data_IF_255983641902
#
_entry.id   IF_255983641902
#
_cell.length_a   1.000
_cell.length_b   1.000
_cell.length_c   1.000
_cell.angle_alpha   90.00
_cell.angle_beta   90.00
_cell.angle_gamma   90.00
#
_symmetry.space_group_name_H-M   'P 1'
#
loop_
_entity.id
_entity.type
_entity.pdbx_description
1 polymer ?
#
# COMPACT_ATOMS: atom_id res chain seq x y z
N UNK A 1 3.37 -22.09 17.05
CA UNK A 1 4.00 -22.03 17.75
C UNK A 1 4.24 -20.20 17.34
N UNK A 2 3.68 -19.40 16.44
CA UNK A 2 3.94 -17.92 16.13
C UNK A 2 3.51 -17.22 17.26
N UNK A 3 2.15 -17.64 17.29
CA UNK A 3 1.04 -17.06 18.33
C UNK A 3 0.96 -16.70 19.75
N UNK A 4 1.84 -17.00 20.49
CA UNK A 4 2.03 -16.83 21.52
C UNK A 4 3.30 -15.62 21.91
N UNK A 5 4.28 -14.81 20.75
CA UNK A 5 4.40 -13.85 20.97
C UNK A 5 4.30 -12.56 20.45
N UNK A 6 3.14 -12.63 20.55
CA UNK A 6 2.34 -11.25 20.67
C UNK A 6 1.58 -10.86 21.49
N UNK A 7 1.90 -11.56 22.64
CA UNK A 7 1.06 -11.28 24.22
C UNK A 7 2.24 -10.35 25.33
N UNK A 8 2.71 -10.90 24.52
CA UNK A 8 4.12 -10.57 25.82
C UNK A 8 4.12 -8.59 26.04
N UNK A 9 3.42 -8.07 25.40
CA UNK A 9 3.73 -6.09 25.97
C UNK A 9 3.26 -5.48 24.55
N UNK A 10 1.54 -4.92 25.16
CA UNK A 10 1.11 -4.17 24.39
C UNK A 10 1.45 -2.68 24.97
N UNK A 11 2.28 -1.99 24.80
CA UNK A 11 2.35 -0.35 24.65
C UNK A 11 1.38 0.19 24.22
N UNK A 12 0.32 0.49 24.61
CA UNK A 12 -0.84 0.87 24.45
C UNK A 12 -0.12 2.63 23.98
N UNK A 13 0.09 2.97 23.41
CA UNK A 13 0.88 4.49 22.82
C UNK A 13 -0.88 4.41 22.26
N UNK A 14 -1.48 5.58 22.87
CA UNK A 14 -2.77 6.47 22.98
C UNK A 14 -2.39 7.26 21.75
N UNK A 15 -2.26 7.05 20.48
CA UNK A 15 -2.47 7.77 19.10
C UNK A 15 -3.49 8.52 19.52
N UNK A 16 -3.31 9.83 19.86
CA UNK A 16 -4.68 10.79 19.47
C UNK A 16 -4.94 11.05 18.14
N UNK A 17 -6.08 10.32 17.57
CA UNK A 17 -6.33 10.42 16.00
C UNK A 17 -6.10 12.04 15.88
N UNK A 18 -5.12 12.30 14.75
CA UNK A 18 -4.72 13.65 14.28
C UNK A 18 -6.53 14.03 13.91
N UNK A 19 -6.95 15.04 14.09
CA UNK A 19 -8.19 15.49 13.22
C UNK A 19 -7.92 15.17 12.07
N UNK A 20 -9.05 14.45 11.43
CA UNK A 20 -9.30 14.42 10.10
C UNK A 20 -8.48 15.19 9.39
N UNK A 21 -8.07 15.66 9.19
CA UNK A 21 -7.48 16.32 8.33
C UNK A 21 -8.13 16.50 7.22
N UNK A 22 -9.08 17.45 6.75
CA UNK A 22 -9.67 17.40 5.80
C UNK A 22 -8.29 17.60 4.91
N UNK A 23 -8.38 16.40 3.80
CA UNK A 23 -6.90 17.09 2.85
C UNK A 23 -7.19 18.16 2.19
N UNK A 24 -6.08 19.18 2.78
CA UNK A 24 -5.93 20.70 2.79
C UNK A 24 -6.40 20.83 0.42
N UNK A 25 -7.66 20.81 0.32
CA UNK A 25 -8.11 20.89 -0.55
C UNK A 25 -7.92 22.52 -1.55
N UNK A 26 -7.56 23.21 -0.49
CA UNK A 26 -7.91 24.63 -0.49
C UNK A 26 -6.24 24.95 -0.43
N UNK A 27 -5.26 23.93 -0.14
CA UNK A 27 -3.86 24.52 -0.37
C UNK A 27 -3.61 24.01 -1.77
N UNK A 28 -4.01 22.92 -2.20
CA UNK A 28 -4.28 22.16 -3.87
C UNK A 28 -4.16 23.12 -4.62
N UNK A 29 -5.61 24.18 -4.16
CA UNK A 29 -6.51 24.87 -5.35
C UNK A 29 -5.01 26.08 -5.68
N UNK A 30 -4.21 26.48 -5.05
CA UNK A 30 -3.40 27.99 -5.66
C UNK A 30 -1.64 27.94 -6.28
N UNK A 31 -1.62 26.38 -6.38
CA UNK A 31 -0.29 26.25 -7.05
C UNK A 31 -0.65 26.03 -8.65
N UNK A 32 -0.22 25.91 -9.78
CA UNK A 32 -0.23 25.60 -11.05
C UNK A 32 0.33 24.33 -10.83
N UNK A 33 -0.26 23.15 -11.35
CA UNK A 33 0.34 21.86 -11.28
C UNK A 33 0.83 21.53 -12.11
N UNK A 34 2.63 21.16 -11.35
CA UNK A 34 3.68 21.20 -12.85
C UNK A 34 3.43 19.53 -13.40
N UNK A 35 2.91 18.64 -12.42
CA UNK A 35 2.68 17.52 -13.27
C UNK A 35 1.15 16.98 -13.39
N UNK A 36 0.88 16.68 -13.90
CA UNK A 36 -0.39 15.77 -14.40
C UNK A 36 -0.65 14.91 -15.13
N UNK A 37 -0.61 13.49 -14.43
CA UNK A 37 -0.93 13.12 -12.37
C UNK A 37 0.13 14.00 -11.52
N UNK A 38 -0.21 14.16 -10.52
CA UNK A 38 1.42 14.47 -9.42
C UNK A 38 2.35 13.25 -9.48
N UNK A 39 3.44 14.17 -9.23
CA UNK A 39 4.56 13.31 -9.25
C UNK A 39 4.63 12.37 -8.12
N UNK A 40 3.68 12.23 -7.03
CA UNK A 40 4.54 11.14 -6.47
C UNK A 40 3.15 10.15 -6.59
N UNK A 41 2.16 10.50 -6.97
CA UNK A 41 1.19 9.48 -7.73
C UNK A 41 1.94 8.78 -8.73
N UNK A 42 2.57 9.44 -9.54
CA UNK A 42 3.57 9.05 -11.14
C UNK A 42 4.66 7.98 -10.58
N UNK A 43 5.26 8.30 -9.18
CA UNK A 43 6.02 7.24 -8.43
C UNK A 43 5.58 6.16 -8.01
N UNK A 44 3.97 6.34 -7.29
CA UNK A 44 3.69 4.67 -7.22
C UNK A 44 3.03 4.31 -7.91
N UNK A 45 2.62 4.41 -9.21
CA UNK A 45 1.97 3.93 -10.35
C UNK A 45 3.35 3.45 -10.71
N UNK A 46 4.55 4.04 -11.41
CA UNK A 46 5.65 3.19 -11.72
C UNK A 46 6.02 2.42 -10.45
N UNK A 47 6.67 1.86 -9.49
CA UNK A 47 6.22 0.96 -8.73
C UNK A 47 5.58 -0.32 -8.57
N UNK A 48 4.59 0.05 -8.59
CA UNK A 48 3.26 -1.15 -9.38
C UNK A 48 3.83 -1.64 -10.00
N UNK A 49 3.68 -0.77 -11.44
CA UNK A 49 3.73 -1.52 -12.39
C UNK A 49 5.49 -2.24 -12.90
N UNK A 50 6.29 -1.88 -12.31
CA UNK A 50 7.30 -2.62 -12.03
C UNK A 50 7.27 -4.15 -11.17
N UNK A 51 6.52 -3.58 -10.45
CA UNK A 51 6.07 -4.73 -9.39
C UNK A 51 5.41 -6.19 -10.32
N UNK A 52 4.33 -5.57 -10.87
CA UNK A 52 3.73 -6.18 -11.95
C UNK A 52 4.55 -6.78 -13.06
N UNK A 53 5.13 -6.30 -13.72
CA UNK A 53 6.43 -6.71 -14.81
C UNK A 53 7.04 -7.77 -14.24
N UNK A 54 7.86 -7.47 -13.29
CA UNK A 54 8.37 -8.90 -12.57
C UNK A 54 7.58 -9.80 -12.05
N UNK A 55 6.74 -9.53 -11.77
CA UNK A 55 5.59 -10.85 -11.35
C UNK A 55 5.04 -11.62 -12.65
N UNK A 56 5.22 -10.83 -13.69
CA UNK A 56 4.79 -11.29 -15.47
C UNK A 56 6.11 -12.01 -15.89
N UNK A 57 7.38 -11.07 -15.56
CA UNK A 57 7.96 -11.90 -16.15
C UNK A 57 9.08 -13.09 -15.55
N UNK A 58 8.68 -13.20 -14.16
CA UNK A 58 9.17 -14.52 -13.26
C UNK A 58 8.46 -15.67 -13.07
N UNK A 59 6.86 -15.18 -13.47
CA UNK A 59 5.64 -16.27 -13.21
C UNK A 59 5.40 -16.25 -11.53
N UNK A 60 6.30 -16.05 -11.19
CA UNK A 60 6.30 -15.77 -9.33
C UNK A 60 5.40 -14.03 -8.37
N UNK A 61 4.56 -14.66 -7.49
CA UNK A 61 3.77 -13.39 -6.78
C UNK A 61 5.11 -13.33 -5.91
N UNK A 62 5.00 -12.21 -5.67
CA UNK A 62 5.61 -11.67 -4.46
C UNK A 62 5.10 -11.41 -3.32
N UNK A 63 5.50 -12.41 -2.31
CA UNK A 63 5.13 -12.45 -1.11
C UNK A 63 5.59 -11.59 0.09
N UNK A 64 6.55 -10.87 -0.21
CA UNK A 64 7.02 -10.39 1.11
C UNK A 64 7.10 -8.47 0.18
N UNK A 65 6.92 -7.50 0.64
CA UNK A 65 7.15 -6.42 0.52
C UNK A 65 8.01 -5.44 1.58
N UNK A 66 8.82 -5.08 1.19
CA UNK A 66 9.76 -3.89 2.63
C UNK A 66 9.84 -2.90 1.76
N UNK A 67 9.13 -1.27 2.25
CA UNK A 67 9.42 0.05 1.47
C UNK A 67 10.08 0.75 2.89
N UNK A 68 11.32 1.16 2.07
CA UNK A 68 12.56 1.89 3.33
C UNK A 68 12.08 3.37 2.73
N UNK A 69 12.31 3.79 3.73
CA UNK A 69 11.97 5.41 3.91
C UNK A 69 10.19 6.06 3.67
N UNK A 70 9.33 5.40 4.49
CA UNK A 70 8.16 4.78 3.86
C UNK A 70 7.10 6.67 4.09
N UNK A 71 7.86 7.27 4.67
CA UNK A 71 7.27 8.06 5.58
C UNK A 71 5.69 8.73 5.80
N UNK A 72 4.67 9.18 5.41
CA UNK A 72 3.24 9.07 4.97
C UNK A 72 2.67 7.83 4.35
N UNK A 73 3.71 6.94 4.26
CA UNK A 73 2.76 5.35 3.63
C UNK A 73 2.38 5.66 2.43
N UNK A 74 2.38 6.66 1.52
CA UNK A 74 2.38 6.94 0.31
C UNK A 74 1.94 5.89 -0.70
N UNK A 75 3.18 4.86 -1.03
CA UNK A 75 3.04 3.57 -1.82
C UNK A 75 1.91 2.69 -1.47
N UNK A 76 2.18 2.34 -0.37
CA UNK A 76 1.06 0.93 0.96
C UNK A 76 -0.23 1.32 0.60
N UNK A 77 -0.40 2.86 0.78
CA UNK A 77 -1.89 3.46 0.93
C UNK A 77 -2.29 3.52 -0.64
N UNK A 78 -1.67 3.40 -1.45
CA UNK A 78 -1.78 3.31 -3.39
C UNK A 78 -1.71 1.58 -3.53
N UNK A 79 -1.14 0.83 -3.02
CA UNK A 79 -0.59 -0.32 -3.85
C UNK A 79 -2.23 -1.56 -2.78
N UNK A 80 -2.45 -0.78 -1.51
CA UNK A 80 -3.37 -1.24 -0.70
C UNK A 80 -4.85 -2.35 -1.73
N UNK A 81 -5.12 -1.83 -2.44
CA UNK A 81 -6.16 -2.58 -3.14
C UNK A 81 -5.72 -3.66 -3.90
N UNK A 82 -4.77 -3.68 -3.95
CA UNK A 82 -3.61 -4.63 -5.43
C UNK A 82 -2.64 -5.20 -4.40
N UNK A 83 -2.64 -5.54 -3.09
CA UNK A 83 -1.43 -6.35 -2.31
C UNK A 83 -1.93 -8.04 -2.50
N UNK A 84 -3.57 -7.80 -2.38
CA UNK A 84 -4.16 -9.19 -2.41
C UNK A 84 -3.24 -10.24 -3.87
N UNK A 85 -4.07 -9.35 -4.81
CA UNK A 85 -3.72 -10.02 -5.84
C UNK A 85 -2.33 -10.15 -6.22
N UNK A 86 -1.42 -9.32 -5.83
CA UNK A 86 0.10 -9.27 -5.99
C UNK A 86 0.54 -10.57 -5.17
N UNK A 87 -0.33 -11.26 -4.02
CA UNK A 87 -0.33 -12.30 -3.33
C UNK A 87 0.81 -11.84 -2.15
N UNK A 88 0.84 -10.61 -1.90
CA UNK A 88 1.76 -10.11 -0.13
C UNK A 88 1.03 -10.38 0.42
N UNK A 89 2.23 -11.22 1.33
CA UNK A 89 1.37 -11.45 2.44
C UNK A 89 1.81 -10.76 3.64
N UNK A 90 2.88 -10.40 3.54
CA UNK A 90 3.76 -9.32 4.20
C UNK A 90 4.32 -8.22 4.11
N UNK A 91 3.74 -7.30 4.25
CA UNK A 91 4.38 -5.32 4.52
C UNK A 91 4.97 -5.11 5.95
N UNK A 92 6.25 -5.03 5.13
CA UNK A 92 7.13 -3.76 6.39
C UNK A 92 7.72 -2.52 5.51
N UNK A 93 7.06 -1.55 6.78
CA UNK A 93 7.70 -0.04 6.77
C UNK A 93 8.46 0.74 7.33
N UNK A 94 9.33 0.92 7.21
CA UNK A 94 10.71 1.36 7.38
C UNK A 94 10.96 2.85 7.42
N UNK A 95 10.64 3.90 8.72
CA UNK A 95 11.71 4.93 8.47
C UNK A 95 12.45 5.89 9.65
N UNK A 96 12.97 6.24 9.58
CA UNK A 96 14.12 6.70 10.66
C UNK A 96 13.21 7.84 11.43
N UNK A 97 12.30 8.81 10.89
CA UNK A 97 11.89 9.58 11.59
C UNK A 97 10.39 8.57 12.42
N UNK A 98 10.58 9.08 13.68
CA UNK A 98 9.21 8.31 14.73
C UNK A 98 8.22 9.20 14.37
N UNK A 99 7.84 10.15 14.33
CA UNK A 99 6.97 11.24 14.36
C UNK A 99 6.00 11.23 12.66
N UNK A 100 6.87 10.68 11.74
CA UNK A 100 6.60 10.42 10.66
C UNK A 100 5.45 9.78 10.00
N UNK A 101 5.78 8.02 10.61
CA UNK A 101 4.77 7.19 10.96
C UNK A 101 3.33 8.07 11.27
N UNK A 102 3.36 8.79 11.91
CA UNK A 102 2.06 9.58 12.44
C UNK A 102 1.90 10.75 12.12
N UNK A 103 2.46 11.68 11.34
CA UNK A 103 1.99 13.12 10.27
C UNK A 103 2.42 12.94 9.18
N UNK A 104 3.56 12.25 8.60
CA UNK A 104 3.62 11.97 6.95
C UNK A 104 4.20 12.83 6.19
N UNK A 105 5.32 13.91 7.31
CA UNK A 105 6.18 14.94 6.60
C UNK A 105 7.25 15.08 7.10
N UNK A 106 8.21 13.43 6.04
CA UNK A 106 9.86 13.32 5.59
C UNK A 106 9.78 11.43 5.27
N UNK A 107 10.09 11.56 4.33
CA UNK A 107 10.92 10.74 3.74
C UNK A 107 12.42 10.21 3.31
N UNK A 108 12.34 8.54 4.11
CA UNK A 108 14.11 8.10 3.79
C UNK A 108 13.99 7.88 2.56
N UNK A 109 14.11 8.83 1.60
CA UNK A 109 14.40 8.72 0.54
C UNK A 109 16.45 8.92 0.70
N UNK A 110 17.12 7.95 -0.78
CA UNK A 110 18.66 8.16 -0.23
C UNK A 110 19.19 9.88 -0.05
N UNK A 111 18.50 10.22 -1.22
CA UNK A 111 19.08 11.81 -0.94
C UNK A 111 19.13 12.74 0.58
N UNK A 112 18.27 12.14 1.40
CA UNK A 112 18.40 12.90 2.39
C UNK A 112 19.25 12.34 3.33
N UNK A 113 20.05 11.37 3.26
CA UNK A 113 20.76 11.18 3.98
C UNK A 113 22.05 11.26 3.32
N UNK A 114 23.56 11.53 4.06
CA UNK A 114 24.67 11.56 3.40
C UNK A 114 25.19 10.39 2.05
N UNK A 115 25.74 10.75 1.17
CA UNK A 115 25.76 9.66 -0.01
C UNK A 115 26.50 8.59 0.25
N UNK A 116 27.85 8.41 1.45
CA UNK A 116 28.07 8.11 1.61
C UNK A 116 27.20 6.47 2.37
N UNK A 117 26.62 6.72 3.62
CA UNK A 117 25.81 6.18 3.94
C UNK A 117 24.55 5.74 3.41
N UNK A 118 23.84 6.25 1.90
CA UNK A 118 22.95 5.71 0.70
C UNK A 118 23.50 4.66 0.15
N UNK A 119 25.18 4.72 0.39
CA UNK A 119 26.19 3.71 -0.73
C UNK A 119 25.75 2.88 0.27
N UNK A 120 26.44 2.58 1.36
CA UNK A 120 26.23 2.00 2.47
C UNK A 120 25.13 1.13 2.87
N UNK A 121 23.98 1.70 2.92
CA UNK A 121 22.54 1.46 2.65
C UNK A 121 22.19 0.49 1.72
N UNK A 122 22.46 0.64 0.54
CA UNK A 122 22.17 0.09 -0.91
C UNK A 122 23.01 -0.88 -0.95
N UNK A 123 23.93 -1.30 -0.39
CA UNK A 123 25.36 -2.17 -0.54
C UNK A 123 24.60 -3.38 0.65
N UNK A 124 24.46 -3.09 1.77
CA UNK A 124 24.06 -3.70 2.87
C UNK A 124 22.26 -4.07 2.15
N UNK A 125 21.24 -3.95 2.26
CA UNK A 125 20.49 -4.63 1.35
C UNK A 125 20.42 -5.21 0.18
N UNK A 126 21.54 -4.84 -0.40
CA UNK A 126 21.81 -5.96 -1.77
C UNK A 126 22.94 -7.07 -1.12
N UNK A 127 23.45 -7.04 0.34
CA UNK A 127 24.23 -8.22 0.78
C UNK A 127 23.53 -8.83 1.71
N UNK A 128 23.13 -8.58 2.27
CA UNK A 128 22.20 -9.10 3.58
C UNK A 128 20.87 -9.16 3.32
N UNK A 129 19.79 -8.45 2.61
CA UNK A 129 18.77 -8.63 2.58
C UNK A 129 18.57 -10.01 1.15
N UNK A 130 19.53 -9.44 0.21
CA UNK A 130 19.35 -10.09 -1.01
C UNK A 130 17.92 -10.05 -2.17
N UNK A 131 17.28 -8.86 -2.15
CA UNK A 131 15.94 -9.35 -2.34
C UNK A 131 15.91 -9.37 -4.29
N UNK A 132 14.87 -10.51 -4.69
CA UNK A 132 14.65 -10.30 -5.81
C UNK A 132 14.27 -9.14 -7.12
N UNK A 133 13.97 -8.47 -6.51
CA UNK A 133 13.80 -7.03 -7.07
C UNK A 133 13.86 -5.61 -5.76
N UNK A 134 14.92 -5.04 -5.79
CA UNK A 134 14.96 -3.88 -5.62
C UNK A 134 14.83 -2.77 -6.59
N UNK A 135 13.92 -1.52 -5.66
CA UNK A 135 13.55 -0.54 -6.43
C UNK A 135 14.39 0.92 -5.81
N UNK A 136 15.16 1.30 -6.31
CA UNK A 136 15.66 2.41 -5.57
C UNK A 136 15.13 3.86 -6.09
N UNK A 137 14.75 5.23 -5.94
CA UNK A 137 14.52 6.38 -6.43
C UNK A 137 14.85 7.50 -5.85
N UNK A 138 15.19 8.70 -6.86
CA UNK A 138 15.56 9.82 -6.16
C UNK A 138 15.17 10.60 -7.13
N UNK A 139 15.68 12.18 -6.82
CA UNK A 139 15.46 13.30 -7.63
C UNK A 139 16.14 13.39 -9.11
N UNK A 140 15.93 13.77 -10.23
CA UNK A 140 17.20 14.21 -11.19
C UNK A 140 17.13 15.69 -11.18
N UNK A 141 18.78 15.91 -10.72
CA UNK A 141 18.85 17.14 -10.83
C UNK A 141 19.18 18.08 -11.87
N UNK A 142 19.28 17.24 -13.19
CA UNK A 142 19.54 17.98 -14.57
C UNK A 142 17.95 18.59 -15.06
N UNK A 143 16.83 18.01 -14.35
CA UNK A 143 15.28 18.27 -14.14
C UNK A 143 15.01 19.33 -13.61
N UNK A 144 15.90 19.99 -12.55
CA UNK A 144 16.11 21.41 -11.59
C UNK A 144 15.38 22.53 -12.90
N UNK A 145 16.41 22.47 -14.22
CA UNK A 145 15.87 23.59 -15.10
C UNK A 145 14.35 24.09 -15.36
N UNK A 146 13.56 22.48 -14.96
CA UNK A 146 12.23 22.50 -16.01
C UNK A 146 11.46 23.39 -14.69
N UNK A 147 12.05 23.36 -13.53
CA UNK A 147 11.34 23.80 -12.04
C UNK A 147 12.04 25.46 -12.16
N UNK A 148 12.80 26.04 -13.17
CA UNK A 148 13.57 27.17 -12.84
C UNK A 148 13.97 27.72 -11.76
N UNK A 149 14.75 26.57 -11.06
CA UNK A 149 15.71 26.84 -10.08
C UNK A 149 16.96 27.33 -10.85
N UNK A 150 17.83 28.16 -9.98
CA UNK A 150 19.32 28.42 -10.03
C UNK A 150 19.97 27.10 -10.20
N UNK A 151 20.92 27.33 -11.15
CA UNK A 151 22.18 26.17 -10.99
C UNK A 151 23.11 25.83 -9.94
N UNK A 152 23.05 24.66 -9.25
CA UNK A 152 23.51 24.06 -8.14
C UNK A 152 22.94 24.29 -7.10
N UNK A 153 21.39 24.39 -6.94
CA UNK A 153 20.29 24.15 -6.08
C UNK A 153 19.89 23.30 -5.83
N UNK A 154 19.12 22.59 -4.96
CA UNK A 154 18.68 21.79 -4.60
C UNK A 154 16.83 21.98 -4.96
N UNK A 155 16.07 20.86 -5.25
CA UNK A 155 14.83 20.73 -5.27
C UNK A 155 13.86 21.04 -3.69
N UNK A 156 14.78 20.66 -3.01
CA UNK A 156 14.27 20.90 -1.54
C UNK A 156 15.49 21.07 -0.59
N UNK A 157 15.46 21.65 0.34
CA UNK A 157 16.81 22.68 1.18
C UNK A 157 17.00 21.24 2.52
N UNK A 158 16.38 20.13 2.29
CA UNK A 158 17.15 18.68 3.02
C UNK A 158 17.96 17.82 2.41
N UNK A 159 17.43 18.16 1.29
CA UNK A 159 18.53 17.07 0.54
C UNK A 159 20.36 17.40 1.05
N UNK A 160 20.18 16.12 1.00
CA UNK A 160 22.23 16.26 0.85
C UNK A 160 22.93 16.10 -0.11
N UNK A 161 21.90 15.24 -1.12
CA UNK A 161 22.94 15.39 -2.57
C UNK A 161 21.63 15.23 -3.79
N UNK A 162 21.50 15.65 -4.82
CA UNK A 162 21.28 15.31 -5.91
C UNK A 162 21.70 14.92 -7.41
N UNK A 163 21.12 13.55 -7.81
CA UNK A 163 22.49 13.00 -8.60
C UNK A 163 21.81 13.70 -10.01
N UNK A 164 22.69 14.46 -10.96
CA UNK A 164 22.57 14.00 -12.48
C UNK A 164 22.06 12.12 -12.71
N UNK A 165 21.63 12.76 -14.07
CA UNK A 165 21.18 11.10 -15.10
C UNK A 165 22.97 10.03 -14.38
N UNK A 166 23.69 10.81 -14.90
CA UNK A 166 25.03 10.19 -15.51
C UNK A 166 26.02 10.24 -14.06
N UNK A 167 25.43 10.32 -12.80
CA UNK A 167 26.00 10.50 -11.67
C UNK A 167 25.58 9.12 -11.22
N UNK A 168 23.41 9.16 -11.03
CA UNK A 168 23.42 8.31 -10.62
C UNK A 168 23.61 6.93 -11.57
N UNK A 169 23.93 7.08 -12.62
CA UNK A 169 24.19 5.47 -13.72
C UNK A 169 25.42 4.94 -12.87
N UNK A 170 26.52 5.77 -12.87
CA UNK A 170 27.61 5.72 -12.46
C UNK A 170 27.68 5.16 -10.92
N UNK A 171 27.08 5.66 -10.07
CA UNK A 171 26.42 5.35 -8.77
C UNK A 171 25.59 3.56 -8.57
N UNK A 172 25.01 3.34 -9.29
CA UNK A 172 24.42 1.98 -9.72
C UNK A 172 25.12 1.68 -10.17
N UNK A 173 26.44 1.54 -11.45
CA UNK A 173 27.59 0.83 -11.87
C UNK A 173 27.92 0.10 -10.55
N UNK A 174 29.38 1.00 -9.99
CA UNK A 174 29.51 0.68 -8.67
C UNK A 174 29.05 -0.21 -7.76
N UNK A 175 28.06 0.35 -7.15
CA UNK A 175 27.13 -0.71 -6.40
C UNK A 175 27.02 -2.26 -6.81
N UNK A 176 26.16 -1.81 -7.97
CA UNK A 176 25.72 -3.51 -8.34
C UNK A 176 26.88 -4.24 -9.12
N UNK A 177 28.27 -3.44 -9.79
CA UNK A 177 29.32 -4.14 -10.26
C UNK A 177 29.99 -5.40 -8.86
N UNK A 178 29.43 -4.66 -7.84
CA UNK A 178 30.01 -5.34 -6.73
C UNK A 178 29.66 -6.86 -7.17
N UNK A 179 28.31 -7.08 -7.27
CA UNK A 179 27.22 -8.37 -7.03
C UNK A 179 26.91 -8.57 -8.57
N UNK A 180 28.14 -8.10 -9.76
CA UNK A 180 27.78 -8.87 -11.25
C UNK A 180 27.23 -10.17 -11.48
N UNK A 181 27.50 -11.28 -10.67
CA UNK A 181 27.02 -12.10 -11.04
C UNK A 181 25.55 -12.67 -11.12
N UNK A 182 25.10 -11.66 -10.08
CA UNK A 182 23.78 -12.49 -8.74
C UNK A 182 23.01 -10.92 -9.18
N UNK A 183 23.20 -9.93 -9.68
CA UNK A 183 22.42 -9.18 -10.02
C UNK A 183 22.41 -8.38 -11.25
N UNK A 184 21.61 -7.65 -11.92
CA UNK A 184 21.72 -6.82 -13.24
C UNK A 184 20.78 -5.47 -12.92
N UNK A 185 20.65 -4.31 -13.31
CA UNK A 185 19.93 -3.33 -13.18
C UNK A 185 19.80 -2.62 -14.31
N UNK A 186 18.69 -1.44 -14.18
CA UNK A 186 17.40 -0.86 -15.49
C UNK A 186 17.81 0.59 -14.93
N UNK A 187 17.69 1.73 -15.24
CA UNK A 187 17.68 3.34 -14.97
C UNK A 187 15.95 3.78 -15.78
N UNK A 188 15.18 4.00 -14.80
CA UNK A 188 14.01 4.39 -15.77
C UNK A 188 13.46 5.66 -15.22
N UNK A 189 12.71 6.68 -15.34
CA UNK A 189 12.63 8.02 -15.31
C UNK A 189 11.10 8.30 -15.55
N UNK A 190 10.04 8.94 -14.50
CA UNK A 190 8.90 9.36 -14.58
C UNK A 190 9.07 11.27 -14.28
N UNK A 191 8.33 11.69 -14.47
CA UNK A 191 7.51 13.21 -14.32
C UNK A 191 8.23 13.75 -15.47
N UNK A 192 7.59 13.53 -16.76
CA UNK A 192 7.76 15.04 -17.70
C UNK A 192 6.94 15.03 -18.01
N UNK A 193 7.23 16.77 -18.37
CA UNK A 193 6.18 18.14 -18.95
C UNK A 193 6.98 18.37 -20.32
N UNK A 194 5.81 18.94 -21.27
CA UNK A 194 6.32 19.49 -22.17
C UNK A 194 7.81 20.38 -22.72
N UNK A 195 8.02 20.14 -23.59
CA UNK A 195 8.91 21.17 -23.52
C UNK A 195 10.66 20.82 -22.94
N UNK A 196 10.54 19.71 -22.25
CA UNK A 196 11.58 19.41 -21.21
C UNK A 196 12.10 17.99 -21.48
N UNK A 197 11.96 17.32 -22.48
CA UNK A 197 12.07 15.98 -23.07
C UNK A 197 13.21 15.84 -22.80
N UNK A 198 14.41 16.13 -23.04
CA UNK A 198 15.67 15.98 -23.44
C UNK A 198 16.27 15.90 -21.77
N UNK A 199 15.47 16.46 -20.68
CA UNK A 199 15.97 16.16 -19.12
C UNK A 199 15.51 14.54 -18.75
N UNK A 200 14.33 13.76 -19.69
CA UNK A 200 14.34 12.70 -19.35
C UNK A 200 13.29 12.30 -18.22
N UNK A 201 13.64 13.21 -16.96
CA UNK A 201 12.24 12.98 -16.05
C UNK A 201 12.64 13.51 -14.94
N UNK A 202 11.49 13.93 -13.96
CA UNK A 202 11.96 14.68 -12.49
C UNK A 202 12.44 14.05 -11.33
N UNK A 203 12.17 12.20 -11.81
CA UNK A 203 12.65 11.05 -10.73
C UNK A 203 13.05 10.19 -11.76
N UNK A 204 14.42 9.86 -11.53
CA UNK A 204 14.86 8.42 -11.44
C UNK A 204 14.77 7.73 -10.40
N UNK A 205 14.65 6.46 -11.23
CA UNK A 205 14.59 4.85 -10.58
C UNK A 205 15.73 4.40 -11.11
N UNK A 206 16.45 3.31 -9.64
CA UNK A 206 17.53 2.16 -10.02
C UNK A 206 16.29 0.93 -9.58
N UNK A 207 16.36 -0.04 -10.92
CA UNK A 207 15.77 -1.28 -10.71
C UNK A 207 16.52 -2.34 -10.67
N UNK A 208 16.56 -2.73 -9.81
CA UNK A 208 17.86 -4.02 -9.70
C UNK A 208 17.00 -5.34 -9.23
N UNK A 209 17.23 -6.07 -10.25
CA UNK A 209 17.00 -7.47 -10.41
C UNK A 209 18.14 -8.86 -10.20
N UNK A 210 17.37 -9.63 -9.43
CA UNK A 210 18.06 -10.82 -9.03
C UNK A 210 18.32 -11.42 -10.26
N UNK A 211 19.42 -11.79 -11.06
CA UNK A 211 19.59 -13.20 -11.90
C UNK A 211 19.33 -13.84 -11.54
N UNK A 212 18.20 -15.11 -12.74
CA UNK A 212 18.29 -16.36 -12.75
C UNK A 212 19.23 -16.65 -12.41
N UNK A 213 19.81 -17.49 -10.88
CA UNK A 213 21.07 -18.42 -11.21
C UNK A 213 21.26 -19.64 -12.25
N UNK A 214 22.06 -20.10 -12.86
CA UNK A 214 22.19 -21.43 -12.77
C UNK A 214 22.77 -21.97 -11.50
N UNK A 215 22.62 -23.10 -10.89
CA UNK A 215 22.65 -23.83 -9.60
C UNK A 215 24.14 -23.32 -9.53
N UNK A 216 24.30 -22.76 -8.26
CA UNK A 216 25.80 -22.57 -7.86
C UNK A 216 25.66 -21.92 -6.51
N UNK A 217 26.48 -22.82 -5.66
CA UNK A 217 26.25 -22.84 -4.41
C UNK A 217 25.59 -21.74 -3.16
N UNK A 218 24.50 -21.92 -2.61
CA UNK A 218 23.98 -20.86 -1.59
C UNK A 218 25.20 -20.73 -0.66
N UNK A 219 25.72 -19.67 -1.15
CA UNK A 219 26.99 -19.59 0.53
C UNK A 219 26.02 -18.59 1.83
N UNK A 220 25.56 -19.56 2.29
CA UNK A 220 24.74 -19.11 3.65
C UNK A 220 25.91 -18.26 3.95
N UNK A 221 25.35 -17.15 4.02
CA UNK A 221 25.77 -15.83 4.90
C UNK A 221 25.72 -15.91 6.67
N UNK A 222 26.43 -16.30 7.77
CA UNK A 222 25.88 -16.14 9.11
C UNK A 222 25.19 -14.57 9.25
N UNK A 223 23.78 -14.83 8.94
CA UNK A 223 23.43 -13.24 9.40
C UNK A 223 23.52 -13.01 10.87
N UNK A 224 24.41 -12.56 11.03
CA UNK A 224 25.22 -11.76 12.49
C UNK A 224 23.94 -10.95 12.76
N UNK A 225 22.69 -11.03 13.65
CA UNK A 225 22.04 -10.34 14.11
C UNK A 225 22.86 -8.61 14.65
N UNK A 226 22.89 -7.69 13.80
CA UNK A 226 23.49 -6.34 13.86
C UNK A 226 22.51 -5.66 14.34
N UNK A 227 21.00 -6.14 14.06
CA UNK A 227 19.65 -5.98 14.10
C UNK A 227 18.58 -5.75 15.72
N UNK A 228 18.72 -4.80 16.35
CA UNK A 228 17.41 -4.71 17.67
C UNK A 228 16.37 -4.77 17.53
N UNK A 229 15.15 -5.04 17.35
CA UNK A 229 13.55 -4.84 17.06
C UNK A 229 13.64 -3.66 17.55
N UNK A 230 13.10 -2.01 16.94
CA UNK A 230 13.80 -1.27 18.22
C UNK A 230 12.03 -0.86 18.43
N UNK A 231 11.32 -1.04 18.06
CA UNK A 231 9.64 -1.03 18.16
C UNK A 231 8.60 -1.81 16.82
N UNK A 232 7.50 -2.09 17.08
CA UNK A 232 6.74 -2.15 16.06
C UNK A 232 5.24 -1.80 16.22
N UNK A 233 4.66 -1.32 14.85
CA UNK A 233 3.13 -0.98 15.15
C UNK A 233 2.48 -1.16 14.12
N UNK A 234 1.12 -2.16 14.99
CA UNK A 234 -0.06 -2.03 14.23
C UNK A 234 -0.67 -0.60 13.31
N UNK A 235 -0.08 -0.58 12.31
CA UNK A 235 -1.20 1.11 11.55
C UNK A 235 -2.76 0.95 11.39
N UNK A 236 -3.36 1.52 12.32
CA UNK A 236 -4.95 1.33 12.00
C UNK A 236 -5.23 2.00 10.88
N UNK A 237 -4.37 2.66 10.15
CA UNK A 237 -5.41 3.82 9.03
C UNK A 237 -5.87 2.88 7.59
N UNK A 238 -6.68 2.23 7.06
CA UNK A 238 -7.62 2.00 6.45
C UNK A 238 -7.41 0.68 5.78
N UNK A 239 -7.71 -0.19 7.08
CA UNK A 239 -8.25 -1.14 7.46
C UNK A 239 -10.00 -1.36 6.71
N UNK A 240 -10.13 -0.19 6.35
CA UNK A 240 -11.49 0.03 5.71
C UNK A 240 -11.82 -0.61 4.53
N UNK A 241 -10.35 -0.74 3.52
CA UNK A 241 -10.84 -1.54 2.22
C UNK A 241 -10.94 -2.99 2.53
N UNK A 242 -9.84 -3.66 3.15
CA UNK A 242 -9.84 -5.04 3.70
C UNK A 242 -11.27 -4.99 5.00
N UNK A 243 -11.49 -4.41 5.60
CA UNK A 243 -13.02 -4.90 6.26
C UNK A 243 -14.04 -4.59 4.76
N UNK A 244 -14.20 -3.89 3.99
CA UNK A 244 -15.04 -3.33 2.73
C UNK A 244 -15.25 -4.94 2.29
N UNK A 245 -13.83 -5.34 2.06
CA UNK A 245 -13.46 -6.56 1.36
C UNK A 245 -14.10 -7.58 2.13
N UNK A 246 -13.79 -7.72 3.40
CA UNK A 246 -14.23 -8.98 4.26
C UNK A 246 -15.31 -9.16 4.56
N UNK A 247 -16.19 -8.07 4.86
CA UNK A 247 -17.64 -7.62 4.70
C UNK A 247 -18.32 -8.20 3.49
N UNK A 248 -17.68 -8.05 2.28
CA UNK A 248 -18.15 -8.19 1.19
C UNK A 248 -17.96 -10.09 0.75
N UNK A 249 -17.12 -10.40 1.34
CA UNK A 249 -16.78 -11.71 0.93
C UNK A 249 -17.60 -12.27 1.77
N UNK A 250 -17.99 -12.06 3.06
CA UNK A 250 -18.75 -12.71 4.07
C UNK A 250 -20.68 -13.01 3.57
N UNK A 251 -20.69 -11.43 3.03
CA UNK A 251 -21.90 -11.31 3.03
C UNK A 251 -22.50 -12.39 1.63
N UNK A 252 -21.42 -12.59 0.32
CA UNK A 252 -21.28 -12.95 -0.63
C UNK A 252 -21.76 -14.72 0.05
N UNK A 253 -20.82 -15.11 0.95
CA UNK A 253 -20.64 -16.76 1.19
C UNK A 253 -22.32 -17.08 1.72
N UNK A 254 -22.53 -15.86 3.08
CA UNK A 254 -24.01 -15.87 3.33
C UNK A 254 -24.95 -16.04 2.42
N UNK A 255 -25.25 -14.95 1.47
CA UNK A 255 -25.88 -14.92 0.24
C UNK A 255 -25.90 -16.52 -0.27
N UNK A 256 -24.95 -17.30 -0.30
CA UNK A 256 -24.55 -18.75 -1.24
C UNK A 256 -25.16 -19.65 -0.71
N UNK A 257 -25.32 -19.63 0.75
CA UNK A 257 -25.40 -20.56 2.16
C UNK A 257 -27.16 -20.54 2.40
N UNK A 258 -27.31 -19.60 2.02
CA UNK A 258 -29.26 -19.13 2.71
C UNK A 258 -30.03 -18.88 1.92
N UNK A 259 -30.73 -19.45 1.78
CA UNK A 259 -32.40 -19.66 0.71
C UNK A 259 -32.99 -18.16 1.49
N UNK A 260 -33.18 -17.64 0.36
CA UNK A 260 -34.58 -16.86 0.96
C UNK A 260 -36.00 -17.50 0.48
N UNK A 261 -36.57 -18.21 1.84
CA UNK A 261 -37.84 -18.42 1.04
C UNK A 261 -39.01 -17.73 1.87
N UNK A 262 -39.82 -17.78 0.61
CA UNK A 262 -41.59 -17.17 0.70
C UNK A 262 -42.14 -16.99 2.50
N UNK A 263 -41.82 -18.09 2.82
CA UNK A 263 -42.48 -18.42 4.22
C UNK A 263 -41.78 -17.03 5.42
N UNK A 264 -40.32 -17.02 5.31
CA UNK A 264 -39.58 -15.87 6.14
C UNK A 264 -39.79 -14.74 5.48
N UNK A 265 -40.91 -14.74 4.61
CA UNK A 265 -40.78 -12.76 4.52
C UNK A 265 -42.02 -12.47 4.86
N UNK A 266 -41.23 -10.76 5.74
CA UNK A 266 -41.79 -9.94 6.16
C UNK A 266 -42.49 -9.11 5.46
N UNK A 267 -43.76 -8.90 5.79
CA UNK A 267 -44.91 -8.63 5.17
C UNK A 267 -44.78 -7.20 5.97
N UNK A 268 -44.95 -5.66 5.33
CA UNK A 268 -44.53 -4.63 5.89
C UNK A 268 -45.54 -3.17 5.41
N UNK A 269 -45.76 -2.20 5.89
CA UNK A 269 -46.72 -1.14 5.52
C UNK A 269 -45.96 -0.77 4.08
N UNK A 270 -43.84 -0.65 4.35
CA UNK A 270 -43.23 0.24 3.48
C UNK A 270 -43.04 -0.94 2.66
N UNK A 271 -43.17 -2.18 2.37
CA UNK A 271 -43.02 -3.25 1.32
C UNK A 271 -42.65 -4.84 2.33
N UNK A 272 -42.22 -5.64 1.13
CA UNK A 272 -42.15 -6.86 1.63
C UNK A 272 -40.81 -6.88 1.48
N UNK A 273 -39.82 -7.62 2.99
CA UNK A 273 -38.59 -7.64 2.65
C UNK A 273 -37.99 -8.98 3.20
N UNK A 274 -36.58 -9.52 3.49
CA UNK A 274 -36.43 -10.56 3.91
C UNK A 274 -34.68 -9.98 4.84
N UNK A 275 -35.45 -10.55 5.93
CA UNK A 275 -34.32 -9.46 6.73
C UNK A 275 -33.02 -10.64 7.04
N UNK A 276 -31.88 -9.96 7.14
CA UNK A 276 -30.72 -10.40 7.19
C UNK A 276 -30.24 -10.30 9.53
N UNK A 277 -29.97 -11.44 9.62
CA UNK A 277 -29.54 -10.92 11.32
C UNK A 277 -27.77 -10.54 10.55
N UNK A 278 -27.20 -9.68 11.06
CA UNK A 278 -25.82 -8.88 10.87
C UNK A 278 -24.98 -10.46 11.68
N UNK A 279 -25.62 -10.72 12.68
CA UNK A 279 -24.66 -11.61 13.54
C UNK A 279 -24.02 -13.28 12.61
N UNK A 280 -24.87 -13.43 11.37
CA UNK A 280 -24.86 -14.47 10.67
C UNK A 280 -23.49 -13.86 9.71
N UNK A 281 -23.76 -12.52 9.34
CA UNK A 281 -22.60 -12.04 8.42
C UNK A 281 -21.36 -12.07 9.29
N UNK A 282 -21.13 -11.57 10.57
CA UNK A 282 -20.14 -11.20 11.16
C UNK A 282 -19.41 -12.55 11.36
N UNK A 283 -20.40 -13.54 11.89
CA UNK A 283 -19.21 -14.98 11.95
C UNK A 283 -18.74 -15.26 10.76
N UNK A 284 -19.21 -15.33 8.99
CA UNK A 284 -18.35 -15.44 8.03
C UNK A 284 -16.96 -14.11 7.64
N UNK A 285 -17.07 -13.75 8.64
CA UNK A 285 -16.07 -12.61 8.37
C UNK A 285 -14.51 -13.32 9.01
N UNK A 286 -13.58 -13.35 8.04
CA UNK A 286 -12.40 -13.89 8.00
C UNK A 286 -11.42 -12.40 8.34
N UNK A 287 -10.98 -12.41 9.98
CA UNK A 287 -10.36 -11.18 10.38
C UNK A 287 -9.87 -12.05 11.79
N UNK A 288 -8.32 -11.58 11.85
CA UNK A 288 -7.79 -11.48 13.40
C UNK A 288 -8.59 -11.39 14.44
N UNK A 289 -9.00 -11.60 15.50
CA UNK A 289 -10.25 -11.37 16.73
C UNK A 289 -9.78 -9.84 16.96
N UNK A 290 -8.49 -9.59 16.99
CA UNK A 290 -8.38 -7.53 17.56
C UNK A 290 -9.14 -6.93 16.50
N UNK A 291 -9.39 -7.38 15.43
CA UNK A 291 -9.94 -6.48 14.15
C UNK A 291 -10.92 -6.47 14.35
N UNK A 292 -11.64 -8.22 14.37
CA UNK A 292 -13.04 -8.55 14.04
C UNK A 292 -13.80 -7.83 15.27
N UNK A 293 -13.42 -7.46 16.71
CA UNK A 293 -14.04 -7.46 17.95
C UNK A 293 -14.32 -5.66 18.01
N UNK A 294 -13.37 -4.78 16.95
CA UNK A 294 -13.94 -3.61 16.68
C UNK A 294 -14.49 -2.83 15.50
N UNK A 295 -15.32 -3.83 14.76
CA UNK A 295 -15.57 -3.60 14.20
C UNK A 295 -17.35 -3.23 13.99
N UNK A 296 -16.92 -1.76 13.60
CA UNK A 296 -18.71 -1.09 14.40
C UNK A 296 -19.68 -1.72 13.21
N UNK A 297 -21.02 -2.29 13.92
CA UNK A 297 -21.92 -3.24 13.24
C UNK A 297 -22.69 -1.78 12.09
N UNK A 298 -22.72 -0.79 12.82
CA UNK A 298 -23.62 0.52 11.60
C UNK A 298 -22.94 0.64 10.87
N UNK A 299 -21.14 0.73 11.25
CA UNK A 299 -20.45 1.23 9.83
C UNK A 299 -20.43 -0.03 8.40
N UNK A 300 -20.72 -1.58 8.95
CA UNK A 300 -20.58 -2.42 8.23
C UNK A 300 -22.32 -2.01 7.43
N UNK A 301 -23.31 -2.00 8.01
CA UNK A 301 -24.31 -2.22 7.45
C UNK A 301 -24.34 -1.41 6.02
N UNK A 302 -23.94 0.02 6.57
CA UNK A 302 -23.83 1.30 5.60
C UNK A 302 -22.69 0.81 4.74
N UNK A 303 -21.98 0.49 4.79
CA UNK A 303 -20.98 -0.06 3.87
C UNK A 303 -21.52 -1.34 2.91
N UNK A 304 -22.45 -2.12 3.53
CA UNK A 304 -23.02 -3.19 2.57
C UNK A 304 -24.14 -2.66 1.81
N UNK A 305 -24.61 -1.54 2.34
CA UNK A 305 -25.66 -0.40 1.53
C UNK A 305 -24.83 -0.38 0.41
N UNK A 306 -24.20 0.41 0.78
CA UNK A 306 -22.90 1.19 -0.68
C UNK A 306 -22.79 0.35 -1.50
N UNK A 307 -22.06 -1.26 -1.19
CA UNK A 307 -21.80 -2.21 -2.08
C UNK A 307 -22.60 -2.89 -2.85
N UNK A 308 -23.89 -2.48 -2.54
CA UNK A 308 -24.90 -3.23 -2.91
C UNK A 308 -25.86 -2.44 -4.23
N UNK A 309 -25.20 -0.98 -4.13
CA UNK A 309 -25.64 -0.01 -4.67
C UNK A 309 -27.27 0.61 -4.59
N UNK A 310 -27.59 0.28 -2.57
CA UNK A 310 -29.00 1.08 -2.30
C UNK A 310 -30.04 -0.19 -2.12
N UNK A 311 -29.89 -1.49 -2.98
CA UNK A 311 -30.51 -2.56 -3.33
C UNK A 311 -30.48 -3.68 -1.84
N UNK A 312 -30.15 -2.54 -0.82
CA UNK A 312 -30.70 -3.39 0.52
C UNK A 312 -30.57 -2.06 1.49
N UNK A 313 -31.29 -2.29 2.32
CA UNK A 313 -32.00 -0.91 2.98
C UNK A 313 -31.25 -1.45 4.55
N UNK A 314 -30.80 -0.40 5.33
CA UNK A 314 -30.49 -0.14 6.43
C UNK A 314 -31.73 0.08 7.13
N UNK A 315 -32.05 -0.73 8.64
CA UNK A 315 -32.55 -0.41 9.20
C UNK A 315 -32.06 -1.20 10.69
N UNK A 316 -33.07 -0.21 11.88
CA UNK A 316 -32.54 -0.88 13.49
C UNK A 316 -33.89 -1.34 13.76
N UNK A 317 -33.82 -2.94 13.97
CA UNK A 317 -34.69 -3.55 14.75
C UNK A 317 -34.52 -4.40 16.27
N UNK A 318 -35.26 -3.74 17.40
CA UNK A 318 -34.85 -3.97 18.30
C UNK A 318 -33.69 -3.88 19.32
N UNK A 319 -33.24 -2.67 18.73
CA UNK A 319 -32.01 -1.78 19.12
C UNK A 319 -30.80 -2.17 18.30
N UNK A 320 -30.70 -3.29 17.17
CA UNK A 320 -29.45 -3.87 16.73
C UNK A 320 -30.09 -3.20 15.19
N UNK A 321 -29.00 -2.78 14.86
CA UNK A 321 -28.49 -2.58 13.22
C UNK A 321 -28.74 -3.76 12.38
N UNK A 322 -30.28 -3.97 11.09
CA UNK A 322 -30.26 -5.05 10.65
C UNK A 322 -30.05 -4.45 8.54
N UNK A 323 -29.83 -5.50 8.06
CA UNK A 323 -29.69 -5.57 6.51
C UNK A 323 -31.15 -6.00 5.81
N UNK A 324 -31.79 -5.09 5.32
CA UNK A 324 -33.08 -5.65 4.84
C UNK A 324 -32.98 -5.57 3.38
N UNK A 325 -33.32 -7.16 2.78
CA UNK A 325 -33.27 -7.66 1.20
C UNK A 325 -34.64 -7.44 0.93
N UNK A 326 -35.23 -5.99 -0.66
CA UNK A 326 -36.58 -5.87 -0.70
C UNK A 326 -36.89 -7.35 -1.55
N UNK A 327 -38.37 -7.60 -1.26
CA UNK A 327 -38.63 -8.87 -2.36
C UNK A 327 -38.50 -8.50 -3.54
N UNK A 328 -38.59 -7.56 -4.18
CA UNK A 328 -37.87 -7.70 -5.75
C UNK A 328 -36.47 -7.60 -6.24
N UNK A 329 -36.09 -7.86 -4.96
CA UNK A 329 -34.29 -7.85 -5.30
C UNK A 329 -33.78 -9.41 -5.36
N UNK A 330 -33.31 -9.98 -6.49
CA UNK A 330 -32.76 -11.52 -6.36
C UNK A 330 -31.51 -11.61 -5.67
N UNK A 331 -31.06 -12.45 -5.39
CA UNK A 331 -29.84 -13.39 -4.91
C UNK A 331 -28.70 -12.82 -5.90
N UNK A 332 -29.18 -13.36 -6.75
CA UNK A 332 -27.88 -13.65 -8.54
C UNK A 332 -27.47 -11.98 -8.41
N UNK A 333 -28.24 -11.41 -8.52
CA UNK A 333 -27.83 -9.73 -8.66
C UNK A 333 -27.16 -9.15 -7.33
N UNK A 334 -27.23 -9.79 -6.65
CA UNK A 334 -26.82 -8.78 -5.48
C UNK A 334 -25.43 -9.75 -5.62
N UNK A 335 -25.21 -11.02 -5.88
CA UNK A 335 -24.41 -12.10 -5.62
C UNK A 335 -23.46 -11.52 -7.02
N UNK A 336 -23.92 -11.25 -7.97
CA UNK A 336 -22.92 -10.29 -9.51
C UNK A 336 -22.52 -8.88 -8.79
N UNK A 337 -23.26 -7.99 -8.66
CA UNK A 337 -22.67 -7.02 -7.56
C UNK A 337 -21.63 -7.25 -6.55
N UNK A 338 -22.05 -7.96 -5.95
CA UNK A 338 -20.61 -7.79 -4.85
C UNK A 338 -19.84 -9.12 -5.49
N UNK A 339 -19.71 -9.06 -6.86
CA UNK A 339 -18.38 -9.88 -7.27
C UNK A 339 -17.88 -8.89 -8.08
N UNK A 340 -18.52 -7.85 -8.56
CA UNK A 340 -17.58 -6.79 -9.46
C UNK A 340 -16.19 -6.05 -8.75
N UNK A 341 -15.02 -6.17 -9.20
CA UNK A 341 -14.16 -5.47 -8.57
C UNK A 341 -14.43 -3.54 -8.68
N UNK A 342 -14.29 -2.89 -8.09
CA UNK A 342 -14.34 -1.40 -8.60
C UNK A 342 -13.19 -1.04 -8.27
#
# INVERSE_FOLDING_TARGET
MIYEEVEANPIEIKVEEAPFSQFDYDEVVSKPRFFTPPLQYQRNLFVRDIINSHMEGTGKKIRKLAVLGCGSLSLERFLMSSLGDMGIERVLSVDIDEHELAKGIKLLKIEHIPLADATRFARSVLLNIQPDLFIVSTPNHEYNEAFGLPNGHFRHGDHKFEFSRQEFRNWLFKIVGEFTPTYGYLVKFVGKVPGFDRLGGATQFGIIHKKRARLSGVVRHECSKVYRKVGETVVRNSLFSLEREKVKQAFRLWLQENKLLEENLIQSSIGNFWRVDMKEIVRNIELPTKLKNNLNKRSMVDMLRFICRGRVINEVYNGEFCLNIPHTVTKDELIEITSTTN
#
